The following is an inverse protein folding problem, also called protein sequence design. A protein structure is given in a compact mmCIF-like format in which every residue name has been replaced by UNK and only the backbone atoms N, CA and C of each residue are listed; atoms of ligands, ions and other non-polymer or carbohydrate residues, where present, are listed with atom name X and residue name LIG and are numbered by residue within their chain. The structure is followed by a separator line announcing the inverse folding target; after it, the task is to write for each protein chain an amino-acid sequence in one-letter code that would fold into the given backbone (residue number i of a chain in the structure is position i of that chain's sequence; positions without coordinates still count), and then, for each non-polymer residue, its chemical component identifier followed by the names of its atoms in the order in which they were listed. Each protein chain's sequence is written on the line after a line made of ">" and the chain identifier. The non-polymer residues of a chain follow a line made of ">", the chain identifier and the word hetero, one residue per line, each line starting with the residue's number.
data_IF_327962559857
#
_entry.id   IF_327962559857
#
_cell.length_a   1.000
_cell.length_b   1.000
_cell.length_c   1.000
_cell.angle_alpha   90.00
_cell.angle_beta   90.00
_cell.angle_gamma   90.00
#
_symmetry.space_group_name_H-M   'P 1'
#
loop_
_entity.id
_entity.type
_entity.pdbx_description
1 polymer ?
#
# COMPACT_ATOMS: atom_id res chain seq x y z
N UNK A 1 8.15 43.11 29.82
CA UNK A 1 7.83 42.53 28.51
C UNK A 1 7.60 40.96 29.66
N UNK A 2 6.59 40.97 29.68
CA UNK A 2 6.07 39.33 30.07
C UNK A 2 4.32 39.50 29.72
N UNK A 3 4.12 39.41 28.21
CA UNK A 3 2.52 39.26 28.03
C UNK A 3 1.59 38.24 28.71
N UNK A 4 0.91 38.60 29.35
CA UNK A 4 0.09 37.68 29.70
C UNK A 4 -0.95 37.76 28.40
N UNK A 5 -1.56 37.00 27.38
CA UNK A 5 -2.71 36.88 26.05
C UNK A 5 -3.80 36.54 26.87
N UNK A 6 -4.43 37.44 27.35
CA UNK A 6 -6.06 37.73 26.97
C UNK A 6 -6.56 36.10 27.56
N UNK A 7 -7.18 36.22 28.78
CA UNK A 7 -7.98 35.11 29.45
C UNK A 7 -9.63 36.12 28.71
N UNK A 8 -10.46 34.99 26.87
CA UNK A 8 -11.80 34.79 27.49
C UNK A 8 -12.24 35.62 26.06
N UNK A 9 -13.07 34.49 25.36
CA UNK A 9 -13.13 35.06 23.78
C UNK A 9 -12.32 34.45 22.63
N UNK A 10 -12.83 33.76 21.97
CA UNK A 10 -11.50 32.91 20.86
C UNK A 10 -11.92 34.35 20.16
N UNK A 11 -10.59 35.11 19.64
CA UNK A 11 -10.06 36.44 18.84
C UNK A 11 -10.38 35.42 17.40
N UNK A 12 -10.82 36.30 16.30
CA UNK A 12 -10.88 36.48 14.81
C UNK A 12 -10.05 36.33 14.65
N UNK A 13 -8.82 37.05 14.52
CA UNK A 13 -7.76 37.29 14.15
C UNK A 13 -6.54 36.29 14.76
N UNK A 14 -5.52 35.75 13.69
CA UNK A 14 -4.44 35.47 14.01
C UNK A 14 -3.22 36.02 15.14
N UNK A 15 -3.26 35.58 16.09
CA UNK A 15 -2.74 36.58 17.07
C UNK A 15 -3.04 35.61 18.56
N UNK A 16 -3.63 34.58 18.59
CA UNK A 16 -3.76 33.80 19.65
C UNK A 16 -3.84 32.44 19.52
N UNK A 17 -3.12 31.37 20.63
CA UNK A 17 -2.88 29.88 20.21
C UNK A 17 -4.38 29.39 19.49
N UNK A 18 -5.60 30.00 19.99
CA UNK A 18 -6.65 29.76 19.42
C UNK A 18 -7.68 30.77 18.27
N UNK A 19 -7.54 30.94 17.02
CA UNK A 19 -8.41 31.86 16.55
C UNK A 19 -9.90 30.87 15.87
N UNK A 20 -10.52 31.70 15.32
CA UNK A 20 -11.90 31.44 14.18
C UNK A 20 -11.55 31.45 13.55
N UNK A 21 -11.84 30.13 12.50
CA UNK A 21 -11.63 29.71 11.26
C UNK A 21 -13.20 30.76 10.21
N UNK A 22 -14.47 30.57 10.85
CA UNK A 22 -15.28 31.22 10.46
C UNK A 22 -15.39 32.37 11.04
N UNK A 23 -16.74 33.36 10.67
CA UNK A 23 -17.51 34.26 12.15
C UNK A 23 -17.61 33.55 13.44
N UNK A 24 -17.48 33.90 14.14
CA UNK A 24 -17.77 33.51 15.56
C UNK A 24 -19.46 33.37 15.93
N UNK A 25 -20.05 31.94 15.71
CA UNK A 25 -21.42 31.66 15.41
C UNK A 25 -22.23 32.58 16.26
N UNK A 26 -22.88 33.60 15.66
CA UNK A 26 -23.57 34.97 15.83
C UNK A 26 -24.91 34.47 16.79
N UNK A 27 -24.67 35.11 18.24
CA UNK A 27 -25.98 35.44 18.45
C UNK A 27 -27.49 34.48 18.73
N UNK A 28 -27.23 33.67 19.98
CA UNK A 28 -28.52 32.97 20.64
C UNK A 28 -29.88 34.40 21.56
N UNK A 29 -30.77 34.89 20.28
CA UNK A 29 -31.27 35.82 20.91
C UNK A 29 -32.53 35.07 21.48
N UNK A 30 -33.35 36.10 22.05
CA UNK A 30 -34.51 35.70 23.18
C UNK A 30 -35.02 34.26 23.56
N UNK A 31 -33.35 34.01 24.40
CA UNK A 31 -33.61 32.90 25.08
C UNK A 31 -34.25 32.67 26.36
N UNK A 32 -35.74 32.03 26.64
CA UNK A 32 -36.35 32.00 27.90
C UNK A 32 -35.66 30.98 28.52
N UNK A 33 -36.13 31.21 29.88
CA UNK A 33 -35.25 30.09 31.08
C UNK A 33 -35.78 28.28 30.41
N UNK A 34 -34.53 27.93 30.51
CA UNK A 34 -34.09 26.55 30.45
C UNK A 34 -34.49 26.33 29.06
N UNK A 35 -34.17 26.91 28.15
CA UNK A 35 -34.12 26.74 26.86
C UNK A 35 -32.49 26.50 26.57
N UNK A 36 -31.82 25.87 25.53
CA UNK A 36 -30.46 25.59 25.09
C UNK A 36 -29.82 25.65 24.01
N UNK A 37 -29.52 26.36 24.06
CA UNK A 37 -28.70 26.67 22.26
C UNK A 37 -27.05 25.77 22.33
N UNK A 38 -27.42 25.42 21.15
CA UNK A 38 -26.37 25.15 20.16
C UNK A 38 -25.38 25.18 19.29
N UNK A 39 -24.21 25.84 19.29
CA UNK A 39 -23.66 26.01 18.41
C UNK A 39 -22.10 25.44 18.19
N UNK A 40 -21.87 25.40 16.60
CA UNK A 40 -20.87 24.80 15.98
C UNK A 40 -19.92 25.73 15.53
N UNK A 41 -18.77 25.67 15.94
CA UNK A 41 -17.80 26.61 14.89
C UNK A 41 -16.32 25.92 14.99
N UNK A 42 -15.28 26.16 13.95
CA UNK A 42 -14.40 25.80 13.84
C UNK A 42 -13.12 26.69 14.26
N UNK A 43 -12.26 26.38 15.13
CA UNK A 43 -10.50 27.18 15.74
C UNK A 43 -9.48 26.23 14.60
N UNK A 44 -8.77 27.37 14.69
CA UNK A 44 -7.27 26.64 14.75
C UNK A 44 -6.53 26.75 15.52
N UNK A 45 -6.13 25.67 15.80
CA UNK A 45 -4.92 25.70 17.04
C UNK A 45 -3.77 25.45 16.58
N UNK A 46 -2.82 26.81 17.45
CA UNK A 46 -1.21 27.31 16.72
C UNK A 46 -0.51 27.09 18.14
N UNK A 47 -1.29 27.02 19.31
CA UNK A 47 -0.53 26.74 20.45
C UNK A 47 0.40 25.83 20.58
N UNK A 48 1.68 26.01 21.55
CA UNK A 48 2.34 24.63 21.68
C UNK A 48 2.19 23.33 22.63
N UNK A 49 2.49 22.46 22.24
CA UNK A 49 1.54 21.15 22.79
C UNK A 49 2.07 21.01 24.05
N UNK A 50 1.32 20.22 24.22
CA UNK A 50 0.87 19.95 25.88
C UNK A 50 0.44 21.78 26.82
N UNK A 51 0.60 22.63 26.53
CA UNK A 51 -0.46 23.60 27.21
C UNK A 51 -1.85 23.51 27.59
N UNK A 52 -2.29 23.72 28.33
CA UNK A 52 -4.21 23.81 28.15
C UNK A 52 -4.16 25.95 28.36
N UNK A 53 -5.74 25.82 27.47
CA UNK A 53 -6.13 27.43 27.28
C UNK A 53 -7.40 26.75 27.98
N UNK A 54 -7.89 28.37 28.98
CA UNK A 54 -8.91 28.51 29.55
C UNK A 54 -10.62 29.04 28.88
N UNK A 55 -11.18 29.03 28.34
CA UNK A 55 -11.94 29.76 27.49
C UNK A 55 -13.49 29.63 28.31
N UNK A 56 -14.03 31.06 28.13
CA UNK A 56 -15.54 30.99 28.59
C UNK A 56 -15.76 31.84 27.72
N UNK A 57 -17.64 31.84 27.59
CA UNK A 57 -18.30 32.64 26.93
C UNK A 57 -19.12 34.09 27.42
N UNK A 58 -19.17 35.46 27.11
CA UNK A 58 -19.88 36.63 27.93
C UNK A 58 -21.57 36.25 27.23
N UNK A 59 -22.11 36.24 28.29
CA UNK A 59 -23.49 36.33 27.52
C UNK A 59 -24.16 37.72 28.16
N UNK A 60 -24.78 38.35 27.45
CA UNK A 60 -26.12 39.08 28.50
C UNK A 60 -27.50 39.16 28.18
N UNK A 61 -28.28 39.73 29.55
CA UNK A 61 -29.22 39.04 29.98
C UNK A 61 -30.11 40.22 30.16
N UNK A 62 -31.12 40.83 29.93
CA UNK A 62 -32.06 42.32 30.69
C UNK A 62 -32.59 41.67 31.90
N UNK A 63 -32.17 40.32 32.71
CA UNK A 63 -32.64 40.08 33.84
C UNK A 63 -31.87 40.29 35.08
N UNK A 64 -30.26 40.01 34.48
CA UNK A 64 -29.00 39.72 35.50
C UNK A 64 -27.81 40.73 34.43
N UNK A 65 -27.78 41.75 33.35
CA UNK A 65 -26.73 42.15 33.57
C UNK A 65 -26.08 41.41 32.40
N UNK A 66 -24.37 41.64 32.21
CA UNK A 66 -23.41 40.71 31.43
C UNK A 66 -23.01 39.54 32.34
N UNK A 67 -22.59 38.30 31.95
CA UNK A 67 -22.19 37.30 32.68
C UNK A 67 -21.54 36.43 32.08
N UNK A 68 -20.69 35.79 32.56
CA UNK A 68 -19.42 34.58 32.23
C UNK A 68 -20.21 33.29 32.19
N UNK A 69 -19.77 32.46 31.47
CA UNK A 69 -20.17 31.03 31.70
C UNK A 69 -19.54 30.11 32.23
N UNK A 70 -19.65 29.10 32.49
CA UNK A 70 -18.53 28.39 33.64
C UNK A 70 -17.44 28.20 32.12
N UNK A 71 -16.40 27.89 32.49
CA UNK A 71 -14.81 27.84 32.30
C UNK A 71 -14.40 26.58 31.54
N UNK A 72 -14.02 26.53 30.27
CA UNK A 72 -14.02 24.88 29.69
C UNK A 72 -11.94 24.73 29.18
N UNK A 73 -11.69 23.71 29.64
CA UNK A 73 -9.78 24.00 29.99
C UNK A 73 -10.16 23.18 28.36
N UNK A 74 -9.27 23.48 27.37
CA UNK A 74 -8.88 22.54 26.04
C UNK A 74 -7.39 22.79 26.19
N UNK A 75 -6.67 21.45 25.84
CA UNK A 75 -5.43 21.38 25.80
C UNK A 75 -5.30 20.80 24.56
N UNK A 76 -3.82 21.05 24.09
CA UNK A 76 -3.33 21.39 22.38
C UNK A 76 -2.45 19.64 23.00
N UNK A 77 -3.16 18.69 22.52
CA UNK A 77 -2.07 17.21 23.63
C UNK A 77 -1.25 16.69 22.41
N UNK A 78 -0.98 17.80 21.01
CA UNK A 78 -0.21 17.39 19.73
C UNK A 78 -0.30 18.39 18.27
N UNK A 79 0.47 18.05 18.12
CA UNK A 79 0.56 17.98 16.50
C UNK A 79 0.18 16.19 16.40
N UNK A 80 -0.51 15.38 16.29
CA UNK A 80 -1.34 14.31 15.71
C UNK A 80 -0.76 14.06 14.11
N UNK A 81 0.54 13.03 14.51
CA UNK A 81 0.89 12.96 12.95
C UNK A 81 -0.34 12.02 12.54
N UNK A 82 -1.66 12.79 12.04
CA UNK A 82 -2.56 12.30 11.29
C UNK A 82 -2.02 10.56 10.63
N UNK A 83 -2.84 10.24 10.90
CA UNK A 83 -2.87 8.66 10.11
C UNK A 83 -2.61 8.82 8.88
N UNK A 84 -1.79 8.62 7.88
CA UNK A 84 -1.70 8.66 6.71
C UNK A 84 0.06 8.89 6.55
N UNK A 85 0.39 9.79 4.83
CA UNK A 85 1.31 9.95 4.34
C UNK A 85 2.18 11.32 4.32
N UNK A 86 2.99 11.14 5.56
CA UNK A 86 3.75 12.59 6.37
C UNK A 86 4.55 13.05 5.07
N UNK A 87 4.63 14.01 4.94
CA UNK A 87 5.35 14.84 4.07
C UNK A 87 6.12 16.00 5.00
N UNK A 88 5.76 16.05 6.26
CA UNK A 88 6.52 17.00 7.20
C UNK A 88 5.66 18.33 7.53
N UNK A 89 4.63 18.30 6.35
CA UNK A 89 3.85 19.56 6.44
C UNK A 89 2.37 19.15 6.30
N UNK A 90 2.18 18.11 5.33
CA UNK A 90 1.04 17.86 4.89
C UNK A 90 0.96 16.05 5.62
N UNK A 91 0.18 15.40 6.23
CA UNK A 91 -0.20 14.43 6.24
C UNK A 91 -1.28 13.84 4.81
N UNK A 92 -1.01 13.30 3.96
CA UNK A 92 -2.13 12.37 3.03
C UNK A 92 -2.86 11.38 3.49
N UNK A 93 -4.34 11.26 3.82
CA UNK A 93 -5.06 10.24 3.66
C UNK A 93 -5.61 9.45 2.40
N UNK A 94 -6.18 8.11 2.60
CA UNK A 94 -6.77 8.02 1.52
C UNK A 94 -7.37 8.96 0.80
N UNK A 95 -7.64 8.59 -0.15
CA UNK A 95 -8.83 9.67 -0.99
C UNK A 95 -8.26 10.64 -2.06
N UNK A 96 -6.81 11.35 -1.34
CA UNK A 96 -6.02 12.42 -1.88
C UNK A 96 -5.61 11.96 -2.94
N UNK A 97 -5.22 13.15 -3.41
CA UNK A 97 -3.72 13.19 -4.61
C UNK A 97 -2.27 13.69 -4.06
N UNK A 98 -1.77 13.09 -4.04
CA UNK A 98 0.07 13.33 -2.77
C UNK A 98 0.65 14.19 -4.00
N UNK A 99 0.93 14.95 -3.93
CA UNK A 99 1.95 16.41 -4.48
C UNK A 99 3.30 16.78 -3.96
N UNK A 100 3.34 15.85 -3.22
CA UNK A 100 4.85 15.94 -2.34
C UNK A 100 5.59 14.71 -1.74
N UNK A 101 6.40 14.12 -1.72
CA UNK A 101 7.02 13.17 -1.40
C UNK A 101 6.77 12.92 0.05
N UNK A 102 6.40 11.47 0.02
CA UNK A 102 6.10 11.52 1.75
C UNK A 102 6.15 10.01 1.98
N UNK A 103 5.50 9.89 3.47
CA UNK A 103 6.03 8.37 4.03
C UNK A 103 5.44 8.21 5.33
N UNK A 104 4.80 7.26 4.91
CA UNK A 104 3.59 6.25 5.88
C UNK A 104 3.71 6.49 7.51
N UNK A 105 2.78 6.39 8.16
CA UNK A 105 3.23 6.37 9.58
C UNK A 105 2.30 5.73 10.12
N UNK A 106 1.17 4.89 8.96
CA UNK A 106 0.28 3.89 9.86
C UNK A 106 -0.46 3.20 8.64
N UNK A 107 -1.30 2.22 9.25
CA UNK A 107 -1.82 1.56 8.04
C UNK A 107 -3.35 2.09 7.87
N UNK A 108 -3.70 2.13 6.56
CA UNK A 108 -5.00 3.09 6.11
C UNK A 108 -5.93 1.70 5.58
N UNK A 109 -7.08 2.19 5.37
CA UNK A 109 -8.19 1.22 4.69
C UNK A 109 -9.06 2.14 4.06
N UNK A 110 -9.61 2.05 2.85
CA UNK A 110 -10.25 2.62 2.26
C UNK A 110 -10.74 1.78 1.31
N UNK A 111 -12.53 2.23 0.72
CA UNK A 111 -12.98 1.54 0.07
C UNK A 111 -13.07 1.91 -1.58
N UNK A 112 -12.11 2.67 -1.97
CA UNK A 112 -12.31 3.78 -3.38
C UNK A 112 -10.46 3.51 -3.49
N UNK A 113 -10.23 4.38 -4.58
CA UNK A 113 -8.82 4.49 -4.60
C UNK A 113 -8.25 5.34 -3.73
N UNK A 114 -6.94 4.72 -3.05
CA UNK A 114 -6.66 5.31 -1.87
C UNK A 114 -5.52 6.31 -1.98
N UNK A 115 -4.49 6.32 -2.90
CA UNK A 115 -3.49 7.71 -3.64
C UNK A 115 -3.84 8.38 -4.32
N UNK A 116 -3.60 9.27 -5.41
CA UNK A 116 -3.49 9.39 -6.46
C UNK A 116 -2.19 10.15 -6.72
N UNK A 117 -1.29 10.08 -7.41
CA UNK A 117 0.17 10.24 -7.50
C UNK A 117 -0.51 11.56 -8.10
N UNK A 118 0.03 13.10 -8.01
CA UNK A 118 -0.44 14.14 -8.29
C UNK A 118 1.01 14.95 -9.30
N UNK A 119 2.12 14.48 -8.42
CA UNK A 119 2.95 15.61 -9.26
C UNK A 119 4.37 14.50 -10.12
N UNK A 120 5.03 14.90 -10.67
CA UNK A 120 6.36 14.45 -11.11
C UNK A 120 7.78 14.48 -9.85
N UNK A 121 8.63 13.70 -10.24
CA UNK A 121 9.96 13.75 -9.39
C UNK A 121 9.36 13.61 -7.82
N UNK A 122 8.45 12.87 -7.39
CA UNK A 122 8.19 12.41 -6.24
C UNK A 122 8.54 11.07 -5.44
N UNK A 123 8.32 10.96 -4.49
CA UNK A 123 8.75 9.61 -3.69
C UNK A 123 7.73 9.06 -2.64
N UNK A 124 6.52 8.24 -2.70
CA UNK A 124 6.19 7.48 -2.20
C UNK A 124 6.35 6.70 -1.32
N UNK A 125 6.72 6.50 -0.01
CA UNK A 125 6.96 5.70 0.48
C UNK A 125 6.42 5.11 1.68
N UNK A 126 5.81 3.79 1.83
CA UNK A 126 4.87 2.95 2.10
C UNK A 126 5.37 2.63 3.64
N UNK A 127 6.76 3.13 3.91
CA UNK A 127 7.14 2.54 4.79
C UNK A 127 6.90 1.39 5.78
N UNK A 128 6.66 0.26 4.97
CA UNK A 128 6.38 -1.33 5.55
C UNK A 128 4.88 -1.12 5.98
N UNK A 129 4.38 0.07 5.76
CA UNK A 129 2.66 0.14 6.27
C UNK A 129 1.51 -0.63 5.25
N UNK A 130 0.55 -0.61 5.61
CA UNK A 130 -0.54 -1.17 4.82
C UNK A 130 -1.70 -0.22 4.12
N UNK A 131 -1.85 -0.28 3.31
CA UNK A 131 -3.32 0.43 2.48
C UNK A 131 -4.17 -1.12 2.22
N UNK A 132 -5.05 -1.16 2.72
CA UNK A 132 -6.26 -2.31 2.56
C UNK A 132 -7.79 -1.65 1.76
N UNK A 133 -8.27 -2.24 0.33
CA UNK A 133 -9.41 -1.68 0.01
C UNK A 133 -10.39 -2.55 0.90
N UNK A 134 -11.12 -2.74 -0.17
CA UNK A 134 -13.18 -3.39 0.68
C UNK A 134 -12.91 -4.86 -0.11
N UNK A 135 -12.22 -5.05 -1.05
CA UNK A 135 -12.32 -6.03 -1.84
C UNK A 135 -13.09 -6.47 -3.20
N UNK A 136 -13.40 -5.74 -3.58
CA UNK A 136 -14.88 -4.91 -4.90
C UNK A 136 -13.61 -4.81 -5.63
N UNK A 137 -14.07 -5.87 -6.71
CA UNK A 137 -13.11 -5.75 -7.77
C UNK A 137 -13.52 -4.42 -8.67
N UNK A 138 -13.48 -3.15 -8.30
CA UNK A 138 -14.59 -2.30 -9.22
C UNK A 138 -13.22 -1.12 -9.46
N UNK A 139 -12.45 -1.55 -10.33
CA UNK A 139 -11.74 -0.41 -10.85
C UNK A 139 -11.28 1.42 -9.65
N UNK A 140 -11.22 0.53 -8.69
CA UNK A 140 -10.34 1.07 -7.00
C UNK A 140 -8.49 0.54 -7.35
N UNK A 141 -7.98 1.22 -6.60
CA UNK A 141 -6.36 0.93 -6.78
C UNK A 141 -6.11 1.55 -5.77
N UNK A 142 -5.23 0.64 -4.65
CA UNK A 142 -4.25 1.23 -4.08
C UNK A 142 -3.26 2.48 -4.11
N UNK A 143 -2.34 2.56 -5.26
CA UNK A 143 -1.88 3.59 -5.87
C UNK A 143 -2.27 3.79 -7.34
N UNK A 144 -2.66 4.95 -7.80
CA UNK A 144 -2.73 5.47 -9.16
C UNK A 144 -2.08 6.35 -9.62
N UNK A 145 -1.20 6.46 -10.21
CA UNK A 145 -0.22 7.02 -11.36
C UNK A 145 -0.75 7.28 -12.48
N UNK A 146 -1.14 8.21 -13.09
CA UNK A 146 -1.59 8.68 -14.56
C UNK A 146 -0.77 10.28 -14.76
N UNK A 147 -0.04 10.05 -16.18
CA UNK A 147 0.55 10.67 -16.65
C UNK A 147 1.71 11.64 -15.82
N UNK A 148 2.79 10.43 -15.84
CA UNK A 148 3.44 11.30 -14.20
C UNK A 148 4.98 10.57 -15.02
N UNK A 149 5.81 10.60 -14.53
CA UNK A 149 6.86 11.14 -14.57
C UNK A 149 8.14 10.98 -13.45
N UNK A 150 9.45 10.30 -13.17
CA UNK A 150 10.65 9.98 -12.26
C UNK A 150 9.19 10.06 -10.82
N UNK A 151 8.37 9.12 -10.86
CA UNK A 151 8.14 9.16 -9.66
C UNK A 151 8.41 7.32 -9.29
N UNK A 152 8.89 7.49 -7.62
CA UNK A 152 9.15 6.00 -7.13
C UNK A 152 7.96 5.83 -6.30
N UNK A 153 7.56 4.79 -5.95
CA UNK A 153 6.48 4.67 -4.98
C UNK A 153 7.48 2.75 -4.94
N UNK A 154 7.06 3.11 -3.35
CA UNK A 154 8.21 1.84 -3.16
C UNK A 154 7.49 1.32 -1.24
N UNK A 155 8.05 0.47 -0.82
CA UNK A 155 7.62 -0.30 0.69
C UNK A 155 6.08 -0.05 1.42
N UNK A 156 5.44 -0.38 0.14
CA UNK A 156 3.86 -0.63 0.41
C UNK A 156 3.68 -1.97 0.71
N UNK A 157 2.84 -2.38 1.82
CA UNK A 157 1.76 -3.17 1.94
C UNK A 157 0.23 -3.21 1.27
N UNK A 158 -0.08 -4.05 0.17
CA UNK A 158 -1.63 -3.24 -0.20
C UNK A 158 -2.12 -4.35 -0.75
N UNK A 159 -3.30 -4.33 -0.45
CA UNK A 159 -4.13 -5.68 -0.06
C UNK A 159 -5.95 -5.51 -0.82
N UNK A 160 -6.56 -6.12 -1.11
CA UNK A 160 -8.03 -6.09 -1.48
C UNK A 160 -8.58 -4.79 -2.39
N UNK A 161 -7.59 -3.96 -3.21
CA UNK A 161 -8.13 -3.44 -4.63
C UNK A 161 -8.50 -4.17 -5.48
N UNK A 162 -8.86 -2.84 -6.84
CA UNK A 162 -8.90 -3.57 -8.04
C UNK A 162 -8.05 -3.78 -8.80
N UNK A 163 -7.25 -2.74 -8.66
CA UNK A 163 -5.54 -2.62 -8.72
C UNK A 163 -4.70 -2.60 -7.43
N UNK A 164 -3.81 -3.11 -6.88
CA UNK A 164 -2.75 -2.55 -6.18
C UNK A 164 -1.84 -1.49 -6.38
N UNK A 165 -1.16 -1.86 -7.45
CA UNK A 165 -0.48 -0.21 -8.41
C UNK A 165 -1.30 -0.16 -9.79
N UNK A 166 -1.67 1.18 -9.90
CA UNK A 166 -1.69 0.85 -11.40
C UNK A 166 -0.99 2.61 -11.65
N UNK A 167 -0.62 2.14 -12.91
CA UNK A 167 0.17 3.20 -13.82
C UNK A 167 -0.30 3.21 -15.02
N UNK A 168 -0.86 4.40 -15.21
CA UNK A 168 -1.09 4.88 -16.85
C UNK A 168 -0.73 6.33 -17.11
N UNK A 169 -0.22 5.75 -19.03
CA UNK A 169 0.74 7.02 -19.46
C UNK A 169 1.17 7.42 -18.76
N UNK A 170 2.26 7.21 -17.76
CA UNK A 170 3.06 7.21 -17.13
C UNK A 170 4.64 6.47 -17.08
N UNK A 171 5.74 7.25 -17.62
CA UNK A 171 6.86 7.18 -18.30
C UNK A 171 7.99 7.07 -17.34
N UNK A 172 8.86 6.30 -17.36
CA UNK A 172 10.55 6.89 -16.38
C UNK A 172 9.83 6.73 -14.87
N UNK A 173 8.94 5.68 -14.56
CA UNK A 173 9.13 5.36 -13.01
C UNK A 173 9.68 4.57 -12.40
N UNK A 174 9.86 4.14 -11.09
CA UNK A 174 9.96 2.85 -10.15
C UNK A 174 9.15 2.85 -9.04
N UNK A 175 8.79 1.16 -9.32
CA UNK A 175 7.98 0.59 -8.80
C UNK A 175 9.09 -0.60 -7.85
N UNK A 176 9.55 -0.15 -6.53
CA UNK A 176 10.10 -0.81 -5.75
C UNK A 176 9.93 -1.45 -4.50
N UNK A 177 10.39 -2.63 -4.35
CA UNK A 177 9.86 -3.29 -2.61
C UNK A 177 8.72 -3.16 -2.24
N UNK A 178 7.72 -3.37 -3.25
CA UNK A 178 6.06 -3.38 -2.34
C UNK A 178 5.60 -4.92 -2.61
N UNK A 179 4.46 -4.90 -1.74
CA UNK A 179 3.92 -6.14 -1.85
C UNK A 179 2.42 -5.72 -2.10
N UNK A 180 1.77 -6.46 -3.50
CA UNK A 180 0.71 -6.00 -4.26
C UNK A 180 0.05 -7.23 -4.18
N UNK A 181 -0.49 -7.81 -2.93
CA UNK A 181 -1.15 -9.63 -2.72
C UNK A 181 -2.76 -9.17 -2.78
N UNK A 182 -3.26 -10.08 -3.19
CA UNK A 182 -4.73 -10.16 -3.11
C UNK A 182 -5.58 -9.00 -3.44
N UNK A 183 -4.95 -8.72 -4.68
CA UNK A 183 -6.17 -7.60 -5.32
C UNK A 183 -6.33 -7.99 -6.82
N UNK A 184 -7.37 -7.30 -7.28
CA UNK A 184 -7.42 -7.49 -8.71
C UNK A 184 -6.55 -8.18 -9.74
N UNK A 185 -5.82 -7.42 -9.54
CA UNK A 185 -4.42 -7.19 -10.51
C UNK A 185 -3.25 -6.88 -9.54
N UNK A 186 -2.03 -6.97 -9.43
CA UNK A 186 -0.71 -6.40 -8.07
C UNK A 186 -0.56 -5.35 -9.24
N UNK A 187 0.42 -5.38 -9.68
CA UNK A 187 0.61 -4.43 -10.40
C UNK A 187 0.33 -4.23 -11.99
N UNK A 188 -0.03 -3.15 -12.52
CA UNK A 188 -0.80 -3.07 -13.86
C UNK A 188 -0.11 -1.60 -14.55
N UNK A 189 0.65 -1.92 -15.78
CA UNK A 189 1.12 -0.55 -16.38
C UNK A 189 0.33 -0.64 -17.86
N UNK A 190 -0.35 0.86 -17.98
CA UNK A 190 -0.84 0.71 -19.26
C UNK A 190 0.04 1.90 -20.02
N UNK A 191 0.11 1.79 -21.13
CA UNK A 191 0.62 2.96 -22.68
C UNK A 191 1.79 3.41 -21.29
N UNK A 192 2.63 2.66 -20.75
CA UNK A 192 3.44 3.33 -19.63
C UNK A 192 4.99 2.91 -19.87
N UNK A 193 5.74 3.09 -20.78
CA UNK A 193 6.96 2.80 -21.18
C UNK A 193 8.12 3.74 -20.05
N UNK A 194 9.63 2.68 -20.20
CA UNK A 194 10.71 2.59 -19.70
C UNK A 194 10.75 3.15 -18.25
N UNK A 195 9.68 2.35 -17.32
CA UNK A 195 9.57 2.44 -15.90
C UNK A 195 10.68 1.11 -15.71
N UNK A 196 10.60 0.72 -14.38
CA UNK A 196 11.97 -0.10 -13.70
C UNK A 196 10.67 -0.32 -12.54
N UNK A 197 10.88 -1.74 -12.54
CA UNK A 197 9.50 -2.58 -11.88
C UNK A 197 10.65 -3.75 -10.82
N UNK A 198 11.08 -2.98 -9.66
CA UNK A 198 11.94 -3.91 -8.97
C UNK A 198 11.55 -4.69 -7.42
N UNK A 199 12.22 -5.86 -7.29
CA UNK A 199 11.51 -6.79 -6.03
C UNK A 199 10.11 -6.30 -5.50
N UNK A 200 9.69 -6.40 -6.48
CA UNK A 200 7.96 -6.42 -5.99
C UNK A 200 7.45 -7.84 -5.75
N UNK A 201 6.39 -7.93 -4.79
CA UNK A 201 5.56 -9.18 -4.76
C UNK A 201 3.95 -8.83 -4.89
N UNK A 202 3.96 -9.61 -5.88
CA UNK A 202 2.28 -9.63 -6.34
C UNK A 202 1.49 -11.00 -6.67
N UNK A 203 1.45 -11.44 -5.28
CA UNK A 203 1.21 -13.00 -5.06
C UNK A 203 -0.74 -12.86 -4.55
N UNK A 204 -1.43 -14.15 -5.22
CA UNK A 204 -2.42 -14.95 -4.89
C UNK A 204 -3.51 -13.04 -5.38
N UNK A 205 -3.82 -12.52 -6.69
CA UNK A 205 -4.20 -11.85 -7.37
C UNK A 205 -5.03 -12.43 -8.36
N UNK A 206 -6.72 -11.96 -8.02
CA UNK A 206 -7.19 -13.28 -9.21
C UNK A 206 -7.08 -12.92 -10.47
N UNK A 207 -6.53 -12.08 -10.75
CA UNK A 207 -6.35 -12.32 -12.35
C UNK A 207 -4.68 -12.15 -12.59
N UNK A 208 -3.53 -10.28 -12.34
CA UNK A 208 -2.65 -10.80 -12.85
C UNK A 208 -1.88 -10.42 -11.48
N UNK A 209 -0.37 -11.43 -11.39
CA UNK A 209 0.66 -10.49 -10.98
C UNK A 209 1.03 -9.36 -11.55
N UNK A 210 1.66 -9.35 -12.38
CA UNK A 210 2.26 -8.40 -13.25
C UNK A 210 1.30 -8.40 -14.36
N UNK A 211 0.59 -6.85 -14.82
CA UNK A 211 0.07 -6.94 -16.46
C UNK A 211 0.62 -5.50 -16.73
N UNK A 212 1.37 -5.69 -18.14
CA UNK A 212 1.69 -4.40 -19.16
C UNK A 212 1.23 -4.64 -20.44
N UNK A 213 0.14 -3.62 -20.56
CA UNK A 213 -0.40 -3.53 -21.74
C UNK A 213 0.18 -2.09 -22.32
N UNK A 214 0.70 -2.26 -23.86
CA UNK A 214 1.03 -1.08 -25.02
C UNK A 214 2.17 -0.40 -23.80
N UNK A 215 2.63 -1.14 -23.14
CA UNK A 215 3.79 -0.77 -22.12
C UNK A 215 5.18 -1.40 -22.61
N UNK A 216 5.80 -0.27 -23.09
CA UNK A 216 7.25 -0.97 -24.07
C UNK A 216 8.64 -0.86 -22.97
N UNK A 217 9.54 -1.28 -23.34
CA UNK A 217 11.10 -0.90 -22.88
C UNK A 217 11.38 -1.12 -21.51
N UNK A 218 10.13 -1.33 -20.43
CA UNK A 218 10.55 -1.80 -19.10
C UNK A 218 11.29 -2.78 -18.57
N UNK A 219 11.90 -2.29 -17.21
CA UNK A 219 12.93 -3.48 -16.68
C UNK A 219 12.24 -4.03 -15.61
N UNK A 220 11.92 -5.36 -15.64
CA UNK A 220 11.38 -6.28 -14.64
C UNK A 220 12.17 -7.09 -13.88
N UNK A 221 12.62 -7.11 -12.67
CA UNK A 221 13.83 -7.43 -11.78
C UNK A 221 13.54 -8.25 -11.11
N UNK A 222 13.74 -8.60 -10.60
CA UNK A 222 13.68 -9.76 -9.43
C UNK A 222 12.28 -9.73 -8.51
N UNK A 223 11.16 -9.78 -9.25
CA UNK A 223 9.78 -9.99 -8.67
C UNK A 223 9.59 -11.70 -8.63
N UNK A 224 8.22 -11.43 -7.55
CA UNK A 224 7.89 -12.34 -7.26
C UNK A 224 6.46 -12.46 -8.00
N UNK A 225 5.74 -13.42 -8.49
CA UNK A 225 4.48 -13.47 -9.28
C UNK A 225 4.21 -14.76 -8.83
N UNK A 226 3.72 -15.21 -7.47
CA UNK A 226 2.93 -16.67 -7.40
C UNK A 226 1.39 -16.53 -7.32
N UNK A 227 0.76 -17.61 -7.51
CA UNK A 227 -0.83 -18.11 -7.72
C UNK A 227 -1.51 -17.07 -8.04
N UNK A 228 -1.55 -16.63 -8.93
CA UNK A 228 -2.26 -15.42 -9.64
C UNK A 228 -3.20 -16.36 -10.84
N UNK A 229 -3.97 -16.02 -11.20
CA UNK A 229 -4.18 -16.44 -12.45
C UNK A 229 -2.99 -16.38 -13.87
N UNK A 230 -2.88 -15.49 -14.23
CA UNK A 230 -1.54 -15.28 -14.81
C UNK A 230 -0.13 -14.44 -14.09
N UNK A 231 1.09 -14.87 -13.98
CA UNK A 231 1.74 -14.36 -13.58
C UNK A 231 2.25 -13.01 -13.74
N UNK A 232 3.53 -12.94 -14.76
CA UNK A 232 3.53 -11.72 -15.27
C UNK A 232 2.70 -12.13 -17.21
N UNK A 233 2.41 -11.09 -17.44
CA UNK A 233 1.47 -10.83 -19.08
C UNK A 233 1.86 -9.57 -19.31
N UNK A 234 2.59 -9.96 -20.63
CA UNK A 234 2.59 -8.82 -21.55
C UNK A 234 1.80 -8.63 -22.99
N UNK A 235 1.02 -7.63 -22.87
CA UNK A 235 -0.52 -7.19 -23.81
C UNK A 235 0.43 -6.15 -24.73
N UNK A 236 0.65 -6.66 -26.09
CA UNK A 236 1.11 -5.26 -26.95
C UNK A 236 2.71 -4.58 -26.90
N UNK A 237 3.38 -5.45 -25.84
CA UNK A 237 4.31 -5.17 -25.41
C UNK A 237 5.99 -5.11 -25.93
N UNK A 238 6.39 -4.75 -26.38
CA UNK A 238 7.97 -4.76 -26.75
C UNK A 238 9.11 -4.47 -26.08
N UNK A 239 9.98 -5.28 -26.26
CA UNK A 239 11.38 -4.49 -25.62
C UNK A 239 11.49 -4.42 -24.27
N UNK A 240 10.99 -5.62 -23.42
CA UNK A 240 10.76 -5.73 -22.31
C UNK A 240 11.73 -6.27 -21.64
N UNK A 241 12.78 -6.30 -20.47
CA UNK A 241 13.79 -6.98 -19.61
C UNK A 241 13.22 -7.69 -18.80
N UNK A 242 12.44 -8.99 -18.99
CA UNK A 242 12.36 -9.94 -17.81
C UNK A 242 13.59 -10.76 -16.85
N UNK A 243 14.27 -10.35 -15.79
CA UNK A 243 15.41 -10.90 -15.07
C UNK A 243 15.40 -11.65 -14.12
N UNK A 244 15.94 -12.63 -13.47
CA UNK A 244 15.57 -12.97 -12.09
C UNK A 244 14.71 -13.03 -11.32
N UNK A 245 12.88 -13.00 -12.55
CA UNK A 245 11.89 -13.20 -11.67
C UNK A 245 11.30 -14.72 -10.99
N UNK A 246 10.96 -14.72 -10.29
CA UNK A 246 10.44 -15.91 -9.73
C UNK A 246 8.61 -15.83 -10.19
N UNK A 247 8.28 -17.12 -10.60
CA UNK A 247 6.63 -17.00 -11.28
C UNK A 247 6.63 -18.42 -11.36
N UNK A 248 5.50 -18.78 -10.26
CA UNK A 248 5.45 -19.86 -9.91
C UNK A 248 4.15 -19.97 -9.48
N UNK A 249 3.34 -21.47 -9.78
CA UNK A 249 2.02 -21.53 -9.26
C UNK A 249 1.22 -20.97 -9.83
N UNK A 250 0.94 -20.11 -10.50
CA UNK A 250 -0.23 -19.29 -11.00
C UNK A 250 -1.37 -20.43 -11.79
N UNK A 251 -2.51 -20.02 -12.54
CA UNK A 251 -3.36 -21.25 -12.63
C UNK A 251 -3.37 -21.31 -14.27
N UNK A 252 -3.45 -20.32 -14.99
CA UNK A 252 -2.97 -20.80 -16.15
C UNK A 252 -1.50 -20.33 -16.49
N UNK A 253 -0.80 -19.29 -16.81
CA UNK A 253 0.47 -19.50 -17.09
C UNK A 253 1.58 -18.32 -16.44
N UNK A 254 2.58 -18.83 -15.97
CA UNK A 254 3.83 -18.10 -15.28
C UNK A 254 4.16 -17.04 -16.24
N UNK A 255 4.50 -17.09 -17.62
CA UNK A 255 4.90 -16.00 -18.21
C UNK A 255 4.02 -16.03 -19.11
N UNK A 256 3.67 -14.83 -20.09
CA UNK A 256 2.38 -14.79 -20.96
C UNK A 256 2.63 -13.86 -22.09
N UNK A 257 2.56 -13.88 -23.39
CA UNK A 257 2.74 -13.03 -24.01
C UNK A 257 2.20 -13.81 -25.59
N UNK A 258 1.59 -13.05 -26.75
CA UNK A 258 1.00 -13.32 -27.49
C UNK A 258 2.11 -13.85 -28.82
N UNK A 259 3.33 -12.95 -28.80
CA UNK A 259 4.31 -13.31 -29.44
C UNK A 259 5.93 -12.89 -28.42
N UNK A 260 5.76 -12.28 -27.38
CA UNK A 260 7.05 -11.67 -26.95
C UNK A 260 7.91 -10.64 -27.86
N UNK A 261 7.21 -10.39 -28.72
CA UNK A 261 8.06 -9.15 -29.86
C UNK A 261 10.17 -9.35 -29.52
N UNK A 262 10.35 -7.90 -29.16
CA UNK A 262 11.85 -8.43 -28.86
C UNK A 262 11.65 -8.09 -27.19
N UNK A 263 10.94 -8.46 -26.30
CA UNK A 263 11.31 -8.62 -24.96
C UNK A 263 12.21 -9.72 -24.63
N UNK A 264 12.79 -9.79 -23.89
CA UNK A 264 14.11 -10.62 -23.50
C UNK A 264 14.73 -10.66 -21.94
N UNK A 265 15.23 -11.77 -21.64
CA UNK A 265 15.50 -11.92 -20.17
C UNK A 265 16.67 -13.28 -20.25
N UNK A 266 16.39 -12.86 -18.71
CA UNK A 266 17.18 -14.24 -18.43
C UNK A 266 17.01 -14.71 -16.78
N UNK A 267 17.90 -15.59 -16.44
CA UNK A 267 17.64 -16.19 -15.06
C UNK A 267 16.28 -16.06 -14.10
N UNK A 268 15.69 -16.20 -14.79
CA UNK A 268 14.26 -16.07 -14.57
C UNK A 268 13.22 -17.43 -13.80
N UNK A 269 13.06 -17.93 -12.91
CA UNK A 269 12.13 -19.28 -12.66
C UNK A 269 10.80 -19.44 -12.87
N UNK A 270 10.46 -20.49 -13.84
CA UNK A 270 8.70 -20.45 -13.83
C UNK A 270 8.70 -22.28 -14.75
N UNK A 271 7.50 -22.57 -14.60
CA UNK A 271 7.17 -23.90 -14.70
C UNK A 271 6.37 -24.12 -16.35
N UNK A 272 5.19 -22.56 -16.46
CA UNK A 272 4.50 -22.75 -17.69
C UNK A 272 4.98 -21.14 -17.84
N UNK A 273 5.60 -21.07 -19.36
CA UNK A 273 6.37 -19.61 -19.86
C UNK A 273 5.73 -19.74 -20.91
N UNK A 274 4.54 -20.13 -21.57
CA UNK A 274 4.24 -19.57 -23.06
C UNK A 274 5.43 -19.13 -23.86
N UNK A 275 5.96 -20.48 -24.71
CA UNK A 275 7.42 -19.96 -25.53
C UNK A 275 8.31 -19.07 -25.16
N UNK A 276 8.20 -18.50 -23.60
CA UNK A 276 9.34 -17.24 -23.10
C UNK A 276 10.48 -18.97 -23.09
N UNK A 277 11.62 -17.34 -23.55
CA UNK A 277 12.75 -18.23 -23.25
C UNK A 277 14.15 -17.17 -22.77
N UNK A 278 14.62 -18.23 -21.62
CA UNK A 278 15.62 -17.45 -21.08
C UNK A 278 16.71 -17.37 -21.68
N UNK A 279 17.57 -16.60 -22.06
CA UNK A 279 18.13 -15.66 -23.15
C UNK A 279 19.82 -16.70 -23.24
N UNK A 280 19.64 -17.22 -21.67
CA UNK A 280 21.00 -17.86 -21.44
C UNK A 280 20.72 -19.89 -21.42
N UNK A 281 19.73 -19.84 -21.82
CA UNK A 281 18.83 -21.32 -22.35
C UNK A 281 19.56 -21.48 -23.46
N UNK A 282 19.83 -23.07 -23.85
CA UNK A 282 20.75 -23.77 -25.01
C UNK A 282 19.39 -22.81 -26.00
N UNK A 283 20.00 -23.13 -27.24
CA UNK A 283 19.37 -22.88 -28.48
C UNK A 283 18.08 -24.10 -29.16
N UNK A 284 16.83 -23.60 -29.37
CA UNK A 284 16.05 -24.71 -29.52
C UNK A 284 15.08 -25.03 -27.84
N UNK A 285 15.40 -24.98 -26.99
CA UNK A 285 14.98 -24.60 -25.22
C UNK A 285 14.03 -23.74 -25.15
N UNK A 286 13.22 -23.85 -24.50
CA UNK A 286 12.01 -23.33 -23.91
C UNK A 286 12.04 -23.13 -22.81
N UNK A 287 11.20 -21.86 -21.95
CA UNK A 287 11.46 -21.45 -20.71
C UNK A 287 12.12 -20.90 -19.83
N UNK A 288 11.94 -21.10 -18.58
CA UNK A 288 13.10 -20.17 -17.59
C UNK A 288 14.34 -21.28 -17.22
N UNK A 289 15.61 -20.60 -17.31
CA UNK A 289 16.70 -21.37 -16.56
C UNK A 289 16.34 -22.20 -15.24
N UNK A 290 15.45 -21.05 -14.19
CA UNK A 290 15.23 -21.80 -12.83
C UNK A 290 14.20 -22.88 -13.59
N UNK A 291 13.40 -24.21 -12.73
CA UNK A 291 12.31 -24.61 -12.53
C UNK A 291 11.71 -24.13 -11.37
N UNK A 292 10.46 -24.01 -11.47
CA UNK A 292 9.17 -24.22 -10.27
C UNK A 292 9.63 -25.25 -9.93
N UNK A 293 9.84 -25.92 -8.18
CA UNK A 293 9.85 -26.85 -7.32
C UNK A 293 8.70 -26.40 -6.54
N UNK A 294 7.89 -27.74 -7.02
CA UNK A 294 6.62 -28.11 -6.21
C UNK A 294 7.07 -28.76 -4.93
N UNK A 295 7.81 -28.53 -3.84
CA UNK A 295 7.69 -29.09 -2.66
C UNK A 295 7.08 -29.42 -1.70
N UNK A 296 6.47 -30.40 -2.02
CA UNK A 296 5.48 -30.92 -0.49
C UNK A 296 6.42 -30.50 0.52
N UNK A 297 5.85 -29.77 1.92
CA UNK A 297 6.78 -30.23 2.85
C UNK A 297 6.48 -31.78 3.06
N UNK A 298 7.48 -32.23 4.21
CA UNK A 298 7.24 -33.75 4.17
C UNK A 298 7.27 -34.21 5.41
N UNK A 299 8.17 -32.72 6.07
CA UNK A 299 8.36 -32.79 7.98
C UNK A 299 7.79 -31.36 8.12
N UNK A 300 8.03 -31.66 9.89
CA UNK A 300 8.46 -30.36 10.56
C UNK A 300 9.61 -28.77 10.59
N UNK A 301 10.15 -29.32 9.63
CA UNK A 301 11.44 -28.52 9.33
C UNK A 301 11.09 -27.75 8.12
N UNK A 302 10.32 -28.80 7.21
CA UNK A 302 9.71 -27.79 5.80
C UNK A 302 9.05 -26.49 6.13
N UNK A 303 8.35 -27.14 7.13
CA UNK A 303 7.59 -26.18 7.42
C UNK A 303 7.59 -24.64 8.32
N UNK A 304 8.91 -25.08 9.00
CA UNK A 304 9.04 -24.08 9.87
C UNK A 304 9.99 -23.26 8.84
N UNK A 305 10.93 -23.76 8.25
CA UNK A 305 11.75 -22.87 7.11
C UNK A 305 10.54 -21.89 5.65
N UNK A 306 9.96 -22.28 5.79
CA UNK A 306 8.61 -22.18 4.66
C UNK A 306 8.06 -20.79 5.75
N UNK A 307 7.59 -20.90 6.78
CA UNK A 307 6.85 -19.54 7.53
C UNK A 307 8.62 -18.58 7.97
N UNK A 308 9.79 -18.82 7.62
CA UNK A 308 11.08 -18.56 8.18
C UNK A 308 10.92 -17.23 6.48
N UNK A 309 10.61 -17.97 5.56
CA UNK A 309 10.37 -17.21 4.04
C UNK A 309 9.57 -16.65 3.96
N UNK A 310 7.98 -17.15 4.15
CA UNK A 310 6.98 -16.02 4.10
C UNK A 310 7.23 -14.83 5.13
N UNK A 311 7.87 -14.99 6.80
CA UNK A 311 7.99 -13.75 7.15
C UNK A 311 9.24 -13.19 6.81
N UNK A 312 10.09 -12.98 5.80
CA UNK A 312 10.90 -12.31 5.47
C UNK A 312 12.70 -12.69 6.26
N UNK A 313 12.52 -13.47 6.92
CA UNK A 313 13.51 -14.09 7.99
C UNK A 313 14.55 -14.79 7.20
N UNK A 314 13.90 -15.22 6.22
CA UNK A 314 15.15 -16.01 5.39
C UNK A 314 14.31 -15.46 3.90
N UNK A 315 15.29 -15.48 2.90
CA UNK A 315 15.01 -15.02 1.61
C UNK A 315 15.32 -16.77 0.54
N UNK A 316 15.13 -16.75 -0.45
CA UNK A 316 14.78 -17.51 -1.39
C UNK A 316 16.50 -18.62 -1.75
N UNK A 317 17.65 -17.68 -1.76
CA UNK A 317 18.78 -18.47 -1.04
C UNK A 317 19.57 -19.04 -0.17
N UNK A 318 18.54 -18.90 1.28
CA UNK A 318 18.79 -19.02 2.13
C UNK A 318 18.58 -20.59 2.53
N UNK A 319 17.28 -21.09 1.83
CA UNK A 319 16.52 -22.72 1.92
C UNK A 319 17.27 -23.63 1.96
N UNK A 320 16.98 -24.70 3.00
CA UNK A 320 17.96 -26.00 3.19
C UNK A 320 17.68 -26.70 1.79
N UNK A 321 16.68 -26.51 0.92
CA UNK A 321 16.67 -27.10 -0.34
C UNK A 321 17.28 -26.69 -1.94
N UNK A 322 18.35 -25.29 -1.50
CA UNK A 322 19.04 -25.04 -2.01
C UNK A 322 20.16 -25.78 -2.48
N UNK A 323 19.83 -26.73 -3.18
CA UNK A 323 20.87 -27.11 -4.40
C UNK A 323 21.37 -26.94 -5.59
N UNK A 324 22.63 -27.35 -5.57
CA UNK A 324 24.27 -26.78 -6.83
C UNK A 324 23.53 -26.95 -8.43
N UNK A 325 22.37 -26.81 -8.51
CA UNK A 325 21.49 -26.79 -10.03
C UNK A 325 20.48 -25.73 -10.24
N UNK A 326 20.60 -24.54 -9.29
CA UNK A 326 19.97 -23.18 -9.41
C UNK A 326 18.09 -23.46 -9.34
N UNK A 327 18.08 -24.24 -8.24
CA UNK A 327 16.53 -24.59 -8.16
C UNK A 327 16.29 -23.93 -6.86
N UNK A 328 15.13 -23.04 -7.35
CA UNK A 328 14.33 -22.04 -6.74
C UNK A 328 13.19 -22.68 -6.40
N UNK A 329 13.01 -23.22 -4.86
CA UNK A 329 11.93 -23.65 -4.55
C UNK A 329 10.82 -22.75 -3.62
N UNK A 330 9.39 -23.34 -4.05
CA UNK A 330 8.40 -22.82 -3.11
C UNK A 330 7.85 -24.32 -2.54
N UNK A 331 7.17 -24.27 -1.20
CA UNK A 331 6.34 -24.82 -0.80
C UNK A 331 5.27 -25.22 -0.87
N UNK A 332 4.50 -26.26 -1.24
CA UNK A 332 3.04 -26.84 -1.71
C UNK A 332 2.45 -27.91 -0.69
N UNK A 333 1.54 -28.03 0.14
CA UNK A 333 1.04 -29.20 0.89
C UNK A 333 -0.62 -29.49 -0.13
N UNK A 334 -0.92 -30.96 -0.28
CA UNK A 334 -1.87 -31.05 -0.77
C UNK A 334 -2.87 -31.90 0.35
N UNK A 335 -4.28 -30.87 0.47
CA UNK A 335 -5.58 -31.87 1.35
C UNK A 335 -6.46 -30.78 1.89
N UNK A 336 -7.66 -30.63 0.57
CA UNK A 336 -8.95 -29.93 0.84
C UNK A 336 -8.96 -29.12 0.33
N UNK A 337 -9.17 -28.35 -0.93
CA UNK A 337 -10.18 -28.01 -1.94
C UNK A 337 -10.44 -26.13 -1.68
N UNK A 338 -9.94 -25.70 -0.71
CA UNK A 338 -9.79 -24.22 -0.55
C UNK A 338 -7.84 -23.71 -0.94
N UNK A 339 -7.76 -22.82 -1.67
CA UNK A 339 -6.39 -23.02 -2.21
C UNK A 339 -5.83 -21.93 -1.31
N UNK A 340 -5.69 -21.59 -0.11
CA UNK A 340 -4.94 -20.81 0.72
C UNK A 340 -4.68 -21.02 2.13
N UNK A 341 -3.35 -21.39 2.06
CA UNK A 341 -2.97 -21.83 3.39
C UNK A 341 -2.89 -20.98 4.71
N UNK A 342 -3.82 -21.06 5.81
CA UNK A 342 -3.84 -19.95 6.73
C UNK A 342 -2.97 -20.54 8.01
N UNK A 343 -2.74 -19.84 9.00
CA UNK A 343 -2.21 -20.14 10.30
C UNK A 343 -2.91 -21.70 11.12
N UNK A 344 -4.34 -21.35 10.72
CA UNK A 344 -4.81 -22.72 10.94
C UNK A 344 -4.75 -24.12 10.89
N UNK A 345 -3.88 -24.28 9.73
CA UNK A 345 -3.61 -25.18 8.56
C UNK A 345 -2.21 -25.63 9.29
N UNK A 346 -1.23 -24.84 9.63
CA UNK A 346 -0.10 -24.92 10.16
C UNK A 346 -0.14 -25.39 11.53
N UNK A 347 -1.55 -24.87 12.11
CA UNK A 347 -1.47 -25.49 13.51
C UNK A 347 -2.33 -26.65 13.64
N UNK A 348 -2.63 -27.01 13.07
CA UNK A 348 -3.73 -28.56 12.40
C UNK A 348 -2.61 -29.36 12.09
N UNK A 349 -1.88 -29.19 11.71
CA UNK A 349 -0.38 -30.23 11.13
C UNK A 349 0.26 -30.39 12.49
N UNK A 350 0.75 -29.47 13.39
CA UNK A 350 1.29 -29.46 14.22
C UNK A 350 0.31 -30.08 15.48
N UNK A 351 -0.56 -30.06 15.17
CA UNK A 351 -1.33 -30.35 16.47
C UNK A 351 -1.50 -32.53 15.81
N UNK A 352 -1.57 -32.82 14.73
CA UNK A 352 -1.43 -33.76 13.99
C UNK A 352 -0.04 -34.96 14.83
N UNK A 353 1.12 -34.18 14.63
CA UNK A 353 2.10 -34.63 15.01
C UNK A 353 2.77 -34.71 16.49
N UNK A 354 2.15 -34.25 16.76
CA UNK A 354 2.06 -34.06 18.68
C UNK A 354 0.94 -35.52 18.98
N UNK A 355 0.07 -35.39 18.42
CA UNK A 355 -0.93 -36.58 18.90
C UNK A 355 -0.53 -38.25 18.48
N UNK A 356 0.25 -38.10 17.55
CA UNK A 356 0.87 -39.33 16.58
C UNK A 356 2.37 -39.86 16.94
N UNK A 357 2.61 -39.47 18.11
CA UNK A 357 4.37 -39.63 19.10
C UNK A 357 3.49 -39.85 20.73
#
# INVERSE_FOLDING_TARGET
>A
MTGEFGKGIIPMNNGTPFYTINNNPQICSNMLENQTCNKTWQVNATGAVGKTWEFFTIFNSSLAGSSQTGKVNITIIGQYAHCGCDNGTYNYTCGEIVMKSCVMNCNLIYNSTCFTVGANNITINGNGYSITGDGNWGGDNGIYANGRTNVIIKNFNIYNFGHGIYVYSSNNNNIDNNTANSNGRGIRLDYSSNNIIINNTANNNTYYGFYLDSSNNNTITNNTANSNDYGIYLSHSSNNKLNSNFVCGNTNLDFNSNNWLSSNGDNNTCDKSDNWKDSSMPAGTIGCKGKCQINKAKDIFDVVEMLEYLSGQKNSTQLSNYNNYNKYGYYKFVGNNSDDINLSDAFALINKIVIDN
#
